data_IF_008433345036
#
_entry.id   IF_008433345036
#
_cell.length_a   1.000
_cell.length_b   1.000
_cell.length_c   1.000
_cell.angle_alpha   90.00
_cell.angle_beta   90.00
_cell.angle_gamma   90.00
#
_symmetry.space_group_name_H-M   'P 1'
#
loop_
_entity.id
_entity.type
_entity.pdbx_description
1 polymer ?
#
# COMPACT_ATOMS: atom_id res chain seq x y z
N UNK A 1 -23.93 9.98 18.85
CA UNK A 1 -22.11 10.63 19.01
C UNK A 1 -21.41 9.61 17.88
N UNK A 2 -21.33 8.05 18.11
CA UNK A 2 -20.69 7.21 16.38
C UNK A 2 -21.49 7.60 15.40
N UNK A 3 -22.42 7.66 15.10
CA UNK A 3 -22.59 7.91 13.69
C UNK A 3 -22.36 9.60 13.35
N UNK A 4 -22.74 10.91 14.32
CA UNK A 4 -21.81 12.13 13.66
C UNK A 4 -20.52 11.70 13.37
N UNK A 5 -20.18 11.08 14.40
CA UNK A 5 -17.76 10.89 14.08
C UNK A 5 -18.17 10.38 12.66
N UNK A 6 -18.75 9.66 12.66
CA UNK A 6 -18.93 8.57 11.17
C UNK A 6 -19.13 9.51 9.88
N UNK A 7 -20.46 10.25 10.11
CA UNK A 7 -20.80 11.65 9.27
C UNK A 7 -19.83 12.44 9.11
N UNK A 8 -19.41 12.91 9.98
CA UNK A 8 -17.92 13.90 10.19
C UNK A 8 -16.54 13.29 9.37
N UNK A 9 -16.31 12.29 9.81
CA UNK A 9 -15.11 11.26 8.82
C UNK A 9 -15.23 11.17 7.26
N UNK A 10 -16.53 11.06 6.84
CA UNK A 10 -17.11 10.86 5.15
C UNK A 10 -16.67 12.37 4.78
N UNK A 11 -17.46 13.38 5.52
CA UNK A 11 -17.41 14.57 4.88
C UNK A 11 -15.96 15.01 4.98
N UNK A 12 -14.81 14.62 6.01
CA UNK A 12 -13.19 15.06 5.85
C UNK A 12 -12.98 14.55 4.75
N UNK A 13 -13.32 12.89 4.29
CA UNK A 13 -12.64 11.93 3.38
C UNK A 13 -12.75 12.57 1.88
N UNK A 14 -14.02 13.00 1.59
CA UNK A 14 -14.77 13.90 0.81
C UNK A 14 -13.42 15.13 0.47
N UNK A 15 -13.27 16.12 1.93
CA UNK A 15 -13.11 17.11 1.64
C UNK A 15 -11.65 17.25 2.75
N UNK A 16 -10.71 17.52 2.71
CA UNK A 16 -9.86 17.25 3.62
C UNK A 16 -9.64 18.71 4.64
N UNK A 17 -10.35 19.89 3.77
CA UNK A 17 -9.95 21.10 4.16
C UNK A 17 -10.92 21.20 5.52
N UNK A 18 -11.73 20.33 5.86
CA UNK A 18 -12.60 20.38 6.85
C UNK A 18 -12.03 19.94 8.05
N UNK A 19 -10.90 19.40 7.95
CA UNK A 19 -10.20 19.05 9.25
C UNK A 19 -9.58 20.05 9.66
N UNK A 20 -9.63 20.78 10.64
CA UNK A 20 -8.74 21.74 11.31
C UNK A 20 -7.63 21.12 11.54
N UNK A 21 -7.58 20.16 12.53
CA UNK A 21 -6.41 19.86 13.06
C UNK A 21 -5.26 18.87 12.09
N UNK A 22 -5.84 18.30 10.88
CA UNK A 22 -4.51 17.78 10.26
C UNK A 22 -3.72 19.25 9.17
N UNK A 23 -5.26 20.26 8.56
CA UNK A 23 -4.65 21.53 7.72
C UNK A 23 -3.97 22.08 8.95
N UNK A 24 -3.98 22.27 10.03
CA UNK A 24 -3.20 23.64 10.66
C UNK A 24 -1.42 22.19 11.12
N UNK A 25 -1.70 21.31 11.56
CA UNK A 25 -0.77 20.46 11.57
C UNK A 25 0.47 20.64 10.32
N UNK A 26 -0.13 20.40 8.74
CA UNK A 26 0.53 20.20 7.63
C UNK A 26 0.16 21.43 6.71
N UNK A 27 0.29 22.86 7.26
CA UNK A 27 -0.11 23.89 6.55
C UNK A 27 1.04 24.46 6.25
N UNK A 28 2.30 24.21 6.55
CA UNK A 28 3.80 24.18 6.19
C UNK A 28 4.09 23.93 4.92
N UNK A 29 3.83 22.56 4.85
CA UNK A 29 4.85 21.48 4.04
C UNK A 29 3.07 21.28 2.79
N UNK A 30 1.66 21.91 2.67
CA UNK A 30 0.76 22.08 2.01
C UNK A 30 1.10 22.87 1.11
N UNK A 31 1.58 24.02 1.92
CA UNK A 31 1.31 25.17 0.70
C UNK A 31 3.22 25.01 -0.01
N UNK A 32 4.00 24.75 0.85
CA UNK A 32 5.56 24.83 0.10
C UNK A 32 5.60 23.30 -1.23
N UNK A 33 4.35 22.47 -1.37
CA UNK A 33 4.34 21.55 -2.14
C UNK A 33 2.67 21.55 -3.21
N UNK A 34 2.29 23.19 -3.04
CA UNK A 34 1.00 23.27 -3.75
C UNK A 34 0.22 21.91 -4.02
N UNK A 35 -0.02 21.40 -2.28
CA UNK A 35 -0.61 20.04 -2.46
C UNK A 35 -2.45 20.71 -2.79
N UNK A 36 -2.49 22.00 -2.13
CA UNK A 36 -3.84 22.64 -3.07
C UNK A 36 -3.78 22.92 -4.07
N UNK A 37 -4.81 22.94 -5.04
CA UNK A 37 -5.32 23.04 -6.49
C UNK A 37 -5.36 24.48 -6.57
N UNK A 38 -4.95 25.11 -7.71
CA UNK A 38 -5.19 26.05 -7.89
C UNK A 38 -6.42 27.09 -7.79
N UNK A 39 -6.61 27.94 -6.98
CA UNK A 39 -8.02 28.30 -7.18
C UNK A 39 -9.36 28.64 -8.19
N UNK A 40 -8.44 28.38 -9.17
CA UNK A 40 -9.16 28.53 -10.35
C UNK A 40 -10.41 27.65 -10.81
N UNK A 41 -9.40 26.29 -10.07
CA UNK A 41 -10.57 24.88 -10.46
C UNK A 41 -11.16 24.68 -9.17
N UNK A 42 -12.31 25.40 -9.07
CA UNK A 42 -13.13 25.75 -7.97
C UNK A 42 -14.12 24.80 -7.61
N UNK A 43 -14.22 23.50 -8.45
CA UNK A 43 -15.31 22.70 -8.39
C UNK A 43 -14.57 21.28 -7.91
N UNK A 44 -13.52 21.03 -7.53
CA UNK A 44 -12.37 19.91 -7.01
C UNK A 44 -12.15 20.24 -6.11
N UNK A 45 -12.99 19.47 -4.89
CA UNK A 45 -12.70 19.11 -3.58
C UNK A 45 -11.50 18.47 -3.52
N UNK A 46 -10.88 19.01 -2.60
CA UNK A 46 -9.53 18.37 -2.15
C UNK A 46 -9.67 17.20 -1.32
N UNK A 47 -10.25 15.95 -2.16
CA UNK A 47 -10.02 14.67 -1.10
C UNK A 47 -8.81 14.90 0.23
N UNK A 48 -9.24 13.59 0.69
CA UNK A 48 -8.14 13.52 1.56
C UNK A 48 -7.00 12.47 1.10
N UNK A 49 -7.60 11.71 0.58
CA UNK A 49 -7.02 10.44 -0.27
C UNK A 49 -5.59 11.46 -1.11
N UNK A 50 -6.50 12.60 -2.10
CA UNK A 50 -5.51 13.32 -2.60
C UNK A 50 -4.51 14.04 -2.09
N UNK A 51 -4.82 14.45 -0.81
CA UNK A 51 -3.59 15.47 0.40
C UNK A 51 -2.28 14.09 0.93
N UNK A 52 -3.76 13.39 1.21
CA UNK A 52 -2.18 12.41 1.86
C UNK A 52 -1.06 11.65 0.68
N UNK A 53 -1.84 11.30 -0.26
CA UNK A 53 -0.87 10.88 -1.50
C UNK A 53 0.28 12.31 -1.80
N UNK A 54 -0.10 13.41 -1.98
CA UNK A 54 1.13 14.74 -2.13
C UNK A 54 1.56 14.58 -0.94
N UNK A 55 1.61 14.52 0.48
CA UNK A 55 2.11 14.77 1.28
C UNK A 55 3.11 13.48 1.32
N UNK A 56 2.69 12.59 1.15
CA UNK A 56 3.55 11.15 0.96
C UNK A 56 4.58 10.90 -0.01
N UNK A 57 4.60 11.59 -1.28
CA UNK A 57 5.36 12.30 -2.15
C UNK A 57 6.60 12.66 -1.75
N UNK A 58 6.66 13.47 -0.83
CA UNK A 58 7.84 14.35 -0.35
C UNK A 58 8.45 13.78 0.83
N UNK A 59 7.74 12.74 1.48
CA UNK A 59 8.51 12.18 2.30
C UNK A 59 9.06 10.84 1.36
N UNK A 60 8.50 10.67 0.43
CA UNK A 60 9.64 9.77 -0.87
C UNK A 60 10.32 9.99 -1.55
N UNK A 61 10.47 11.62 -1.55
CA UNK A 61 11.09 12.14 -1.87
C UNK A 61 12.30 12.74 -0.98
N UNK A 62 12.52 12.40 0.01
CA UNK A 62 13.12 12.59 1.09
C UNK A 62 13.19 14.03 2.29
N UNK A 63 12.09 14.47 1.71
CA UNK A 63 12.07 15.93 2.43
C UNK A 63 11.61 15.79 4.26
N UNK A 64 11.81 16.06 4.86
CA UNK A 64 11.25 16.51 6.71
C UNK A 64 10.14 16.93 6.53
N UNK A 65 9.22 16.04 7.34
CA UNK A 65 7.77 16.57 7.39
C UNK A 65 7.96 16.62 8.88
N UNK A 66 7.11 17.86 9.75
CA UNK A 66 7.17 18.03 10.88
C UNK A 66 6.50 16.84 11.78
N UNK A 67 6.90 16.56 12.76
CA UNK A 67 6.09 15.49 13.76
C UNK A 67 4.72 15.15 13.82
N UNK A 68 4.00 16.78 14.19
CA UNK A 68 2.85 17.29 14.18
C UNK A 68 2.04 16.74 12.74
N UNK A 69 2.31 17.32 11.48
CA UNK A 69 1.96 16.92 10.57
C UNK A 69 1.85 15.41 10.58
N UNK A 70 3.15 14.65 10.40
CA UNK A 70 3.81 13.39 10.38
C UNK A 70 2.36 12.15 11.56
N UNK A 71 1.88 12.96 12.67
CA UNK A 71 0.72 12.56 13.57
C UNK A 71 -0.82 12.48 13.21
N UNK A 72 -0.76 13.67 12.49
CA UNK A 72 -1.90 13.95 11.86
C UNK A 72 -2.43 12.76 10.45
N UNK A 73 -1.45 12.46 10.08
CA UNK A 73 -1.47 11.93 8.70
C UNK A 73 -1.84 10.37 9.06
N UNK A 74 -0.71 9.81 10.33
CA UNK A 74 -0.69 8.70 10.58
C UNK A 74 -2.28 8.30 10.80
N UNK A 75 -2.99 9.35 12.04
CA UNK A 75 -4.18 9.66 12.28
C UNK A 75 -5.73 8.99 11.05
N UNK A 76 -5.18 9.58 9.88
CA UNK A 76 -6.16 9.99 9.00
C UNK A 76 -6.18 8.31 8.51
N UNK A 77 -4.52 8.17 8.10
CA UNK A 77 -4.41 6.79 7.38
C UNK A 77 -4.91 5.73 8.03
N UNK A 78 -4.78 5.63 9.59
CA UNK A 78 -5.60 4.61 10.48
C UNK A 78 -7.09 4.74 10.16
N UNK A 79 -7.70 6.07 10.24
CA UNK A 79 -9.62 6.03 10.08
C UNK A 79 -9.40 4.96 8.68
N UNK A 80 -8.59 5.08 7.51
CA UNK A 80 -9.44 5.23 6.07
C UNK A 80 -9.13 3.51 5.89
N UNK A 81 -7.77 3.08 6.49
CA UNK A 81 -8.07 1.56 7.46
C UNK A 81 -8.84 0.76 7.90
N UNK A 82 -8.95 1.48 9.14
CA UNK A 82 -10.14 0.83 10.08
C UNK A 82 -11.58 0.84 9.77
N UNK A 83 -12.18 1.81 8.66
CA UNK A 83 -13.68 1.88 8.14
C UNK A 83 -13.59 1.98 6.62
N UNK A 84 -13.59 0.79 6.03
CA UNK A 84 -14.15 1.60 4.49
C UNK A 84 -15.31 2.40 4.43
N UNK A 85 -16.39 2.56 5.49
CA UNK A 85 -17.48 2.92 5.00
C UNK A 85 -17.52 4.80 5.06
N UNK A 86 -16.22 4.81 5.38
CA UNK A 86 -15.97 6.60 5.32
C UNK A 86 -15.37 6.99 3.96
N UNK A 87 -14.87 5.96 2.98
CA UNK A 87 -14.66 6.13 1.76
C UNK A 87 -15.58 5.98 0.57
N UNK A 88 -16.41 6.99 -0.14
CA UNK A 88 -17.33 7.10 -1.14
C UNK A 88 -16.93 6.25 -1.79
N UNK A 89 -15.80 6.41 -2.33
CA UNK A 89 -15.12 6.00 -3.72
C UNK A 89 -15.05 4.21 -3.40
N UNK A 90 -14.78 3.59 -2.14
CA UNK A 90 -14.63 2.56 -1.68
C UNK A 90 -15.64 1.81 -2.01
N UNK A 91 -16.91 2.46 -0.86
CA UNK A 91 -18.19 1.75 -1.08
C UNK A 91 -19.10 2.31 -2.45
N UNK A 92 -19.00 2.65 -3.40
CA UNK A 92 -19.62 2.61 -4.79
C UNK A 92 -18.94 1.95 -5.96
N UNK A 93 -17.53 1.98 -5.84
CA UNK A 93 -16.57 1.67 -6.47
C UNK A 93 -16.78 0.30 -6.37
N UNK A 94 -16.57 -0.40 -5.44
CA UNK A 94 -16.53 -1.71 -4.74
C UNK A 94 -17.80 -2.65 -4.59
N UNK A 95 -18.67 -2.07 -4.59
CA UNK A 95 -20.21 -2.45 -4.01
C UNK A 95 -20.45 -3.95 -4.72
N UNK A 96 -19.61 -4.47 -5.65
CA UNK A 96 -20.00 -5.32 -6.35
C UNK A 96 -19.44 -6.47 -5.88
N UNK A 97 -17.96 -6.40 -5.92
CA UNK A 97 -17.10 -6.97 -5.40
C UNK A 97 -17.21 -7.80 -3.61
N UNK A 98 -17.41 -6.51 -3.14
CA UNK A 98 -17.89 -6.67 -1.59
C UNK A 98 -19.37 -7.41 -1.77
N UNK A 99 -20.04 -7.89 -2.03
CA UNK A 99 -21.35 -8.04 -2.47
C UNK A 99 -20.99 -9.94 -3.23
N UNK A 100 -19.94 -10.01 -4.06
CA UNK A 100 -19.72 -11.21 -4.28
C UNK A 100 -18.61 -11.69 -3.59
N UNK A 101 -17.49 -11.44 -3.24
CA UNK A 101 -15.96 -11.87 -2.65
C UNK A 101 -16.38 -11.83 -0.94
N UNK A 102 -16.81 -10.75 -0.46
CA UNK A 102 -16.95 -10.34 0.98
C UNK A 102 -18.27 -10.97 1.70
N UNK A 103 -19.30 -11.36 0.69
CA UNK A 103 -21.22 -11.32 1.21
C UNK A 103 -21.11 -11.52 2.33
N UNK A 104 -20.18 -12.43 3.34
CA UNK A 104 -20.53 -12.62 4.59
C UNK A 104 -20.16 -11.24 5.44
N UNK A 105 -19.36 -10.60 4.91
CA UNK A 105 -19.07 -8.91 5.89
C UNK A 105 -19.95 -8.27 5.36
N UNK A 106 -20.56 -8.08 3.99
CA UNK A 106 -21.12 -7.24 3.52
C UNK A 106 -22.76 -7.64 4.38
N UNK A 107 -23.17 -8.58 4.47
CA UNK A 107 -24.43 -9.18 5.16
C UNK A 107 -24.48 -8.47 6.61
N UNK A 108 -23.13 -8.84 7.14
CA UNK A 108 -22.80 -8.16 8.90
C UNK A 108 -23.30 -7.10 8.94
N UNK A 109 -22.87 -5.91 7.73
CA UNK A 109 -22.59 -4.77 7.85
C UNK A 109 -21.87 -3.97 8.19
N UNK A 110 -21.64 -3.22 8.52
CA UNK A 110 -20.75 -1.93 9.34
C UNK A 110 -21.09 -2.15 11.56
N UNK A 111 -20.76 -3.24 11.19
CA UNK A 111 -21.14 -3.07 13.04
C UNK A 111 -20.28 -2.63 13.70
N UNK A 112 -20.51 -1.62 14.22
CA UNK A 112 -20.40 -0.91 15.90
C UNK A 112 -19.17 -0.75 17.18
N UNK A 113 -17.53 -1.27 16.42
CA UNK A 113 -16.41 -1.59 16.73
C UNK A 113 -15.61 -0.86 15.85
N UNK A 114 -15.12 0.53 16.17
CA UNK A 114 -14.30 1.17 15.62
C UNK A 114 -12.89 0.02 14.76
N UNK A 115 -12.85 -1.02 15.57
CA UNK A 115 -11.54 -1.26 15.59
C UNK A 115 -10.89 -2.72 14.88
N UNK A 116 -11.94 -3.03 13.99
CA UNK A 116 -11.65 -4.42 14.03
C UNK A 116 -13.00 -4.92 12.70
N UNK A 117 -14.25 -4.52 12.45
CA UNK A 117 -14.98 -5.21 11.13
C UNK A 117 -14.95 -4.16 9.68
N UNK A 118 -14.70 -2.56 9.99
CA UNK A 118 -14.14 -1.98 8.88
C UNK A 118 -12.70 -2.43 7.96
N UNK A 119 -12.03 -2.71 8.80
CA UNK A 119 -10.77 -3.39 8.77
C UNK A 119 -10.52 -4.56 7.36
N UNK A 120 -11.94 -5.14 8.10
CA UNK A 120 -12.01 -6.59 7.20
C UNK A 120 -12.45 -6.92 5.98
N UNK A 121 -13.03 -5.80 6.02
CA UNK A 121 -13.99 -5.38 4.59
C UNK A 121 -12.82 -5.30 3.42
N UNK A 122 -11.74 -3.97 4.06
CA UNK A 122 -10.68 -3.42 3.15
C UNK A 122 -9.42 -4.74 2.84
N UNK A 123 -9.44 -5.47 3.74
CA UNK A 123 -8.27 -6.63 3.61
C UNK A 123 -9.35 -7.96 3.41
N UNK A 124 -10.56 -8.18 3.06
CA UNK A 124 -11.05 -9.06 2.14
C UNK A 124 -11.03 -8.66 1.27
N UNK A 125 -11.44 -7.38 0.67
CA UNK A 125 -11.23 -6.67 -0.79
C UNK A 125 -9.37 -6.93 -1.38
N UNK A 126 -8.71 -6.89 -0.72
CA UNK A 126 -7.37 -7.24 -0.72
C UNK A 126 -7.26 -8.71 -1.23
N UNK A 127 -7.41 -9.33 -0.11
CA UNK A 127 -7.61 -11.18 -1.17
C UNK A 127 -8.19 -10.95 -2.52
N UNK A 128 -9.35 -10.78 -2.15
CA UNK A 128 -9.80 -10.89 -3.48
C UNK A 128 -9.49 -10.09 -4.81
N UNK A 129 -8.64 -9.02 -4.34
CA UNK A 129 -7.79 -9.01 -5.88
C UNK A 129 -7.01 -9.38 -6.12
N UNK A 130 -6.31 -10.21 -5.08
CA UNK A 130 -5.36 -11.51 -5.11
C UNK A 130 -6.04 -12.53 -5.82
N UNK A 131 -6.90 -13.17 -5.65
CA UNK A 131 -7.17 -14.43 -5.78
C UNK A 131 -8.14 -14.37 -6.91
N UNK A 132 -9.02 -13.03 -7.70
CA UNK A 132 -10.08 -13.48 -7.90
C UNK A 132 -10.18 -12.98 -9.17
N UNK A 133 -10.16 -13.95 -10.40
CA UNK A 133 -10.47 -13.21 -11.64
C UNK A 133 -10.92 -12.07 -12.24
N UNK A 134 -12.56 -12.47 -11.85
CA UNK A 134 -13.46 -11.45 -12.07
C UNK A 134 -13.16 -10.07 -11.44
N UNK A 135 -12.79 -9.66 -10.61
CA UNK A 135 -12.05 -8.41 -9.58
C UNK A 135 -11.73 -7.31 -10.82
N UNK A 136 -13.11 -6.29 -10.58
CA UNK A 136 -13.24 -5.31 -11.33
C UNK A 136 -12.09 -4.28 -11.72
N UNK A 137 -11.54 -3.75 -12.46
CA UNK A 137 -10.61 -3.18 -13.02
C UNK A 137 -11.06 -1.25 -12.19
N UNK A 138 -12.38 -0.78 -12.26
CA UNK A 138 -13.07 -0.34 -11.30
C UNK A 138 -12.55 0.11 -9.70
N UNK A 139 -12.85 -1.39 -8.78
CA UNK A 139 -12.28 -1.29 -7.74
C UNK A 139 -11.12 -1.39 -7.37
N UNK A 140 -10.69 -2.14 -8.10
CA UNK A 140 -9.31 -2.23 -8.09
C UNK A 140 -7.74 -1.10 -8.37
N UNK A 141 -8.46 0.14 -9.42
CA UNK A 141 -7.81 1.36 -9.13
C UNK A 141 -8.14 1.72 -7.71
N UNK A 142 -9.54 2.12 -7.23
CA UNK A 142 -9.99 2.85 -6.06
C UNK A 142 -8.74 2.12 -4.91
N UNK A 143 -8.91 0.93 -4.61
CA UNK A 143 -8.07 -0.05 -3.53
C UNK A 143 -6.70 0.33 -3.85
N UNK A 144 -6.14 0.44 -5.24
CA UNK A 144 -4.56 0.51 -5.23
C UNK A 144 -4.32 2.47 -4.64
N UNK A 145 -5.24 3.29 -5.18
CA UNK A 145 -5.04 4.42 -4.81
C UNK A 145 -4.91 4.30 -3.08
N UNK A 146 -6.10 4.04 -2.40
CA UNK A 146 -6.09 3.78 -0.77
C UNK A 146 -4.86 3.09 -0.14
N UNK A 147 -4.51 2.21 -0.58
CA UNK A 147 -3.20 1.75 -0.66
C UNK A 147 -2.39 2.35 -0.44
N UNK A 148 -1.63 3.63 -1.92
CA UNK A 148 -0.44 4.50 -1.83
C UNK A 148 -0.77 5.36 -1.07
N UNK A 149 -2.02 6.31 -0.31
CA UNK A 149 -2.01 7.23 0.12
C UNK A 149 -2.12 6.50 1.80
N UNK A 150 -2.36 5.50 2.09
CA UNK A 150 -1.97 4.90 3.33
C UNK A 150 -0.29 4.43 3.53
N UNK A 151 0.12 3.61 2.72
CA UNK A 151 1.29 3.29 2.87
C UNK A 151 1.53 2.41 3.88
N UNK A 152 0.52 0.95 3.77
CA UNK A 152 0.67 0.46 5.02
C UNK A 152 2.40 -0.28 5.04
N UNK A 153 2.82 -0.66 3.93
CA UNK A 153 4.52 -1.14 3.80
C UNK A 153 5.19 -0.03 4.32
N UNK A 154 4.94 1.10 4.94
CA UNK A 154 6.24 1.73 5.00
C UNK A 154 6.10 2.24 6.89
N UNK A 155 4.25 2.20 7.24
CA UNK A 155 4.41 2.27 8.71
C UNK A 155 3.08 1.21 8.83
N UNK A 156 3.86 0.12 9.56
CA UNK A 156 2.30 -0.79 9.77
C UNK A 156 1.61 -0.58 10.84
N UNK A 157 1.46 0.30 11.45
CA UNK A 157 0.30 1.06 12.20
C UNK A 157 -0.59 2.29 11.46
N UNK A 158 -0.59 2.54 9.95
CA UNK A 158 -1.39 2.62 8.98
C UNK A 158 -2.27 1.70 9.21
N UNK A 159 -2.32 0.37 9.33
CA UNK A 159 -3.20 -0.61 9.19
C UNK A 159 -3.28 -1.33 10.50
N UNK A 160 -4.08 -1.24 11.32
CA UNK A 160 -4.48 -1.13 12.69
C UNK A 160 -4.82 -3.16 12.53
N UNK A 161 -5.26 -3.65 11.20
CA UNK A 161 -5.66 -4.80 11.14
C UNK A 161 -4.38 -6.00 11.21
N UNK A 162 -3.32 -5.43 10.05
CA UNK A 162 -2.49 -6.14 10.16
C UNK A 162 -1.52 -5.71 11.25
N UNK A 163 -1.28 -4.69 11.94
CA UNK A 163 -0.31 -4.27 13.15
C UNK A 163 -0.96 -5.69 14.18
N UNK A 164 -2.29 -5.71 14.46
CA UNK A 164 -2.85 -6.36 15.59
C UNK A 164 -2.29 -8.23 14.99
N UNK A 165 -2.80 -8.62 13.80
CA UNK A 165 -2.41 -9.78 13.42
C UNK A 165 -1.06 -10.09 13.43
N UNK A 166 -0.03 -9.53 13.34
CA UNK A 166 0.80 -9.38 13.52
C UNK A 166 2.24 -8.78 15.13
N UNK A 167 1.00 -8.32 16.10
CA UNK A 167 1.64 -8.52 16.62
C UNK A 167 2.99 -9.32 17.49
N UNK A 168 2.45 -10.44 18.03
CA UNK A 168 3.04 -12.02 18.38
C UNK A 168 4.50 -11.90 17.52
N UNK A 169 4.15 -12.07 16.23
CA UNK A 169 5.15 -12.37 15.32
C UNK A 169 6.13 -11.12 15.43
N UNK A 170 5.72 -9.85 15.48
CA UNK A 170 6.67 -8.74 15.46
C UNK A 170 7.72 -8.89 17.30
N UNK A 171 6.72 -9.03 18.25
CA UNK A 171 7.13 -9.20 19.37
C UNK A 171 8.15 -10.07 19.67
N UNK A 172 8.33 -11.22 18.98
CA UNK A 172 9.52 -12.47 18.72
C UNK A 172 10.16 -12.25 17.91
N UNK A 173 9.67 -11.64 16.85
CA UNK A 173 10.77 -12.16 15.95
C UNK A 173 11.73 -11.18 15.13
N UNK A 174 10.88 -9.74 15.08
CA UNK A 174 11.39 -8.48 14.83
C UNK A 174 11.19 -7.33 16.02
N UNK A 175 11.72 -8.05 17.13
CA UNK A 175 11.50 -6.52 18.16
C UNK A 175 12.47 -5.76 18.17
N UNK A 176 13.99 -5.94 17.35
CA UNK A 176 14.82 -5.28 17.54
C UNK A 176 14.96 -4.01 16.36
N UNK A 177 13.25 -3.91 15.85
CA UNK A 177 12.88 -3.20 14.88
C UNK A 177 12.03 -1.62 15.57
N UNK A 178 12.40 -0.77 15.81
CA UNK A 178 11.57 0.02 16.09
C UNK A 178 9.72 0.26 15.67
N UNK A 179 8.87 0.40 16.02
CA UNK A 179 7.36 0.90 15.18
C UNK A 179 7.55 1.60 14.74
N UNK A 180 6.98 2.18 13.44
CA UNK A 180 7.03 3.15 12.74
C UNK A 180 8.36 3.48 11.91
N UNK A 181 9.19 2.38 11.57
CA UNK A 181 10.23 2.06 11.14
C UNK A 181 9.97 1.06 9.94
N UNK A 182 10.04 1.56 8.34
CA UNK A 182 9.46 0.94 7.77
C UNK A 182 10.08 -0.62 7.30
N UNK A 183 11.11 -1.01 8.33
CA UNK A 183 11.66 -2.26 8.57
C UNK A 183 11.09 -3.54 8.71
N UNK A 184 9.78 -3.39 9.58
CA UNK A 184 8.93 -4.07 9.93
C UNK A 184 8.52 -4.88 9.12
N UNK A 185 7.37 -4.55 7.96
CA UNK A 185 6.87 -5.17 7.22
C UNK A 185 7.94 -6.01 6.20
N UNK A 186 9.73 -5.24 5.88
CA UNK A 186 10.84 -6.41 5.18
C UNK A 186 10.89 -7.78 6.56
N UNK A 187 10.88 -7.21 7.75
CA UNK A 187 11.56 -8.64 8.91
C UNK A 187 10.04 -9.54 9.14
N UNK A 188 9.27 -9.16 8.63
CA UNK A 188 8.29 -10.31 8.48
C UNK A 188 7.99 -10.90 7.13
N UNK A 189 8.24 -10.46 6.33
CA UNK A 189 8.17 -11.20 5.03
C UNK A 189 9.23 -11.68 4.64
N UNK A 190 10.79 -11.34 5.67
CA UNK A 190 12.09 -12.27 5.63
C UNK A 190 11.30 -13.32 6.59
N UNK A 191 10.60 -13.56 7.24
CA UNK A 191 10.62 -14.99 8.63
C UNK A 191 9.03 -15.10 8.38
N UNK A 192 8.56 -14.85 6.62
CA UNK A 192 7.18 -14.93 6.50
C UNK A 192 7.10 -16.75 6.19
N UNK A 193 8.22 -17.84 6.58
CA UNK A 193 7.70 -19.29 6.41
C UNK A 193 8.43 -19.89 7.92
N UNK A 194 8.63 -18.95 8.86
CA UNK A 194 9.56 -19.33 9.90
C UNK A 194 7.66 -19.97 10.86
N UNK A 195 8.52 -20.80 11.82
CA UNK A 195 7.33 -21.27 12.40
C UNK A 195 6.61 -20.80 13.20
N UNK A 196 7.48 -19.34 13.75
CA UNK A 196 6.46 -18.62 14.86
C UNK A 196 5.47 -17.32 14.00
N UNK A 197 5.32 -17.72 12.49
CA UNK A 197 4.62 -16.90 12.01
C UNK A 197 3.11 -17.90 12.11
N UNK A 198 2.51 -16.53 12.70
CA UNK A 198 0.80 -16.72 12.43
C UNK A 198 0.49 -16.96 11.60
N UNK A 199 -0.71 -17.99 10.77
CA UNK A 199 -1.39 -17.63 9.66
C UNK A 199 -2.38 -16.13 9.55
N UNK A 200 -2.70 -15.97 10.81
CA UNK A 200 -3.25 -14.55 10.65
C UNK A 200 -2.83 -13.46 10.25
N UNK A 201 -1.68 -12.94 10.66
CA UNK A 201 -0.25 -12.21 10.53
C UNK A 201 0.60 -12.77 8.88
N UNK A 202 0.06 -14.10 8.66
CA UNK A 202 0.68 -14.41 7.02
C UNK A 202 -0.42 -13.78 6.01
N UNK A 203 -1.53 -13.83 5.94
CA UNK A 203 -2.84 -14.15 5.43
C UNK A 203 -2.49 -12.05 5.15
N UNK A 204 -2.81 -11.62 6.50
CA UNK A 204 -2.77 -9.90 6.17
C UNK A 204 -1.55 -9.33 5.80
N UNK A 205 -0.53 -9.87 5.68
CA UNK A 205 0.97 -9.45 5.32
C UNK A 205 0.85 -9.88 3.97
N UNK A 206 0.53 -11.09 3.23
CA UNK A 206 0.29 -11.41 1.91
C UNK A 206 -0.27 -10.61 1.26
N UNK A 207 -1.78 -10.09 1.88
CA UNK A 207 -2.56 -9.07 1.24
C UNK A 207 -1.68 -7.68 0.98
N UNK A 208 -1.33 -7.08 2.00
CA UNK A 208 -0.36 -5.94 1.68
C UNK A 208 0.87 -6.18 0.72
N UNK A 209 1.74 -7.32 0.88
CA UNK A 209 2.52 -7.36 0.32
C UNK A 209 2.34 -7.82 -1.57
N UNK A 210 1.23 -7.81 -2.05
CA UNK A 210 0.49 -8.17 -3.16
C UNK A 210 0.86 -6.76 -3.76
N UNK A 211 0.41 -5.88 -3.30
CA UNK A 211 0.27 -4.41 -3.62
C UNK A 211 1.66 -3.72 -3.82
N UNK A 212 2.28 -3.76 -3.16
CA UNK A 212 3.91 -3.28 -2.66
C UNK A 212 4.72 -4.21 -3.91
N UNK A 213 4.71 -5.65 -4.11
CA UNK A 213 5.24 -6.05 -5.23
C UNK A 213 4.75 -5.79 -6.34
N UNK A 214 4.03 -4.94 -7.03
CA UNK A 214 3.28 -4.49 -7.94
C UNK A 214 3.06 -3.01 -8.01
N UNK A 215 4.01 -2.44 -7.21
CA UNK A 215 3.71 -1.09 -7.21
C UNK A 215 4.92 -0.72 -6.38
N UNK A 216 6.23 -0.40 -7.24
CA UNK A 216 6.96 0.05 -6.92
C UNK A 216 6.93 1.83 -6.14
N UNK A 217 6.20 2.63 -6.56
CA UNK A 217 5.48 3.96 -5.58
C UNK A 217 5.50 3.43 -3.69
N UNK A 218 5.15 2.17 -3.80
CA UNK A 218 5.22 1.21 -2.14
C UNK A 218 6.27 0.91 -1.86
N UNK A 219 7.26 1.37 -2.39
CA UNK A 219 9.25 1.62 -1.70
C UNK A 219 9.40 2.97 -1.75
N UNK A 220 9.64 3.92 -0.44
CA UNK A 220 10.03 4.79 -0.62
C UNK A 220 11.42 4.91 -0.62
N UNK A 221 12.46 3.93 -0.04
CA UNK A 221 13.53 3.78 0.04
C UNK A 221 14.24 3.47 -1.28
N UNK A 222 13.67 2.90 -2.55
CA UNK A 222 13.44 2.64 -4.09
C UNK A 222 13.57 3.86 -4.22
N UNK A 223 12.74 4.66 -4.11
CA UNK A 223 12.61 6.22 -4.56
C UNK A 223 13.48 7.00 -4.39
N UNK A 224 13.81 6.99 -3.20
CA UNK A 224 15.21 7.77 -2.34
C UNK A 224 16.79 7.43 -3.40
N UNK A 225 16.67 6.23 -3.60
CA UNK A 225 18.09 5.48 -4.01
C UNK A 225 17.63 5.32 -5.52
N UNK A 226 17.22 5.90 -6.32
CA UNK A 226 16.73 5.15 -7.62
C UNK A 226 16.25 6.38 -8.74
N UNK A 227 15.53 7.53 -7.86
CA UNK A 227 14.88 8.33 -8.71
C UNK A 227 15.53 8.49 -9.85
N UNK A 228 16.86 9.19 -9.51
CA UNK A 228 17.78 9.48 -10.66
C UNK A 228 17.88 8.59 -11.55
N UNK A 229 18.58 7.57 -11.39
CA UNK A 229 17.95 6.68 -12.38
C UNK A 229 17.12 6.27 -13.36
N UNK A 230 15.99 6.44 -12.57
CA UNK A 230 14.58 6.13 -13.19
C UNK A 230 14.27 7.27 -14.27
N UNK A 231 15.02 8.48 -13.51
CA UNK A 231 14.51 9.74 -14.63
C UNK A 231 15.86 9.53 -16.12
N UNK A 232 16.65 9.32 -16.06
CA UNK A 232 18.13 9.74 -15.94
C UNK A 232 17.98 8.36 -17.58
N UNK A 233 18.15 7.69 -16.39
CA UNK A 233 18.13 5.93 -17.48
C UNK A 233 16.86 5.26 -18.14
N UNK A 234 15.73 5.32 -16.86
CA UNK A 234 14.65 4.76 -17.43
C UNK A 234 13.38 5.76 -17.90
N UNK A 235 13.60 7.16 -18.39
CA UNK A 235 12.72 8.14 -18.80
C UNK A 235 11.62 8.09 -18.23
N UNK A 236 11.70 7.85 -16.79
CA UNK A 236 10.47 8.27 -16.01
C UNK A 236 10.05 9.83 -16.27
N UNK A 237 8.59 10.05 -16.51
CA UNK A 237 8.46 11.58 -16.14
C UNK A 237 8.64 12.05 -15.42
N UNK A 238 9.32 13.20 -15.29
CA UNK A 238 9.00 13.82 -13.62
C UNK A 238 7.91 14.01 -12.94
N UNK A 239 6.77 14.13 -13.86
CA UNK A 239 5.05 14.03 -12.98
C UNK A 239 4.44 12.72 -12.62
N UNK A 240 5.34 12.10 -12.39
CA UNK A 240 4.83 10.58 -12.43
C UNK A 240 4.44 10.06 -10.40
N UNK A 241 4.76 11.26 -10.10
CA UNK A 241 4.37 10.74 -8.32
C UNK A 241 2.83 11.43 -8.29
N UNK A 242 2.84 12.34 -9.43
CA UNK A 242 1.00 12.76 -9.44
C UNK A 242 0.15 12.00 -10.10
N UNK A 243 0.87 10.82 -10.90
CA UNK A 243 0.51 9.78 -11.80
C UNK A 243 -0.69 8.94 -11.00
N UNK A 244 -1.63 8.76 -10.99
CA UNK A 244 -2.40 7.94 -10.68
C UNK A 244 -2.73 6.69 -11.89
N UNK A 245 -2.85 7.16 -12.78
CA UNK A 245 -3.23 5.93 -14.38
C UNK A 245 -1.99 5.66 -14.37
N UNK A 246 -0.96 5.12 -14.01
CA UNK A 246 -0.20 4.17 -14.40
C UNK A 246 -0.17 2.62 -13.89
N UNK A 247 -0.27 1.82 -15.13
CA UNK A 247 -0.59 0.62 -15.25
C UNK A 247 0.33 -0.23 -14.46
N UNK A 248 -0.15 -1.30 -13.75
CA UNK A 248 1.01 -2.58 -13.58
C UNK A 248 2.07 -2.57 -14.62
N UNK A 249 1.94 -2.66 -15.44
CA UNK A 249 2.78 -3.47 -16.55
C UNK A 249 3.01 -2.10 -16.93
N UNK A 250 3.03 -0.83 -16.74
CA UNK A 250 4.30 0.36 -17.11
C UNK A 250 5.08 0.70 -15.65
N UNK A 251 4.66 -0.02 -14.46
CA UNK A 251 5.35 0.05 -13.33
C UNK A 251 6.40 -1.13 -13.38
N UNK A 252 6.08 -2.33 -13.53
CA UNK A 252 7.07 -2.93 -14.35
C UNK A 252 7.57 -3.10 -15.44
N UNK A 253 7.58 -2.36 -16.14
CA UNK A 253 8.76 -1.89 -17.38
C UNK A 253 9.55 -0.82 -16.82
N UNK A 254 9.33 -0.19 -15.60
CA UNK A 254 10.47 0.53 -15.04
C UNK A 254 11.63 0.29 -14.18
N UNK A 255 10.45 -0.89 -12.94
CA UNK A 255 11.54 -1.95 -12.81
C UNK A 255 12.31 -2.72 -13.20
N UNK A 256 12.12 -3.03 -14.72
CA UNK A 256 12.20 -4.01 -15.51
C UNK A 256 14.09 -3.52 -16.30
N UNK A 257 13.23 -2.07 -16.13
CA UNK A 257 14.41 -0.93 -16.91
C UNK A 257 15.86 -1.04 -15.74
N UNK A 258 15.58 -0.78 -14.80
CA UNK A 258 16.28 -0.87 -13.76
C UNK A 258 17.22 -1.88 -13.38
N UNK A 259 16.56 -3.17 -13.65
CA UNK A 259 17.18 -4.80 -13.63
C UNK A 259 18.03 -4.92 -14.63
N UNK A 260 17.38 -4.27 -15.86
CA UNK A 260 18.84 -4.70 -16.92
C UNK A 260 19.47 -3.75 -16.93
N UNK A 261 19.68 -2.94 -16.48
CA UNK A 261 20.80 -1.10 -16.33
C UNK A 261 21.68 -1.67 -14.92
N UNK A 262 21.66 -2.44 -14.41
CA UNK A 262 21.69 -2.63 -12.84
C UNK A 262 23.58 -2.36 -12.64
N UNK A 263 24.39 -2.59 -13.60
CA UNK A 263 25.52 -2.35 -13.57
C UNK A 263 25.64 -0.96 -13.59
N UNK A 264 24.79 -0.03 -14.06
CA UNK A 264 24.89 1.70 -14.07
C UNK A 264 24.01 2.35 -12.88
N UNK A 265 23.24 1.39 -12.09
CA UNK A 265 22.69 1.84 -11.06
C UNK A 265 24.03 2.50 -10.32
N UNK A 266 23.84 3.43 -9.21
CA UNK A 266 24.64 4.00 -7.82
C UNK A 266 24.26 2.54 -7.42
N UNK A 267 25.17 2.42 -5.86
CA UNK A 267 25.56 1.29 -4.66
C UNK A 267 24.34 1.29 -4.55
N UNK A 268 23.70 2.42 -3.99
CA UNK A 268 22.46 2.42 -3.01
C UNK A 268 21.09 2.09 -3.81
N UNK A 269 21.05 2.39 -5.22
CA UNK A 269 19.77 2.10 -6.04
C UNK A 269 20.45 0.61 -5.72
N UNK A 270 21.49 0.01 -6.52
CA UNK A 270 21.75 -1.38 -7.04
C UNK A 270 21.23 -2.76 -5.57
N UNK A 271 21.76 -2.06 -4.26
CA UNK A 271 21.03 -2.34 -2.76
C UNK A 271 19.98 -2.72 -2.64
N UNK A 272 19.27 -1.49 -2.95
CA UNK A 272 17.21 -1.67 -2.89
C UNK A 272 16.77 -2.04 -4.10
N UNK A 273 17.20 -2.13 -4.79
CA UNK A 273 16.80 -3.02 -6.09
C UNK A 273 16.97 -4.28 -6.04
N UNK A 274 18.31 -4.67 -5.72
CA UNK A 274 18.19 -6.14 -5.12
C UNK A 274 17.74 -6.53 -3.99
N UNK A 275 16.74 -5.63 -3.11
CA UNK A 275 15.83 -5.87 -1.54
C UNK A 275 14.26 -6.07 -2.13
N UNK A 276 14.10 -5.52 -3.32
CA UNK A 276 12.71 -5.68 -3.92
C UNK A 276 12.59 -6.74 -4.47
N UNK A 277 14.07 -7.60 -5.05
CA UNK A 277 14.23 -8.36 -5.94
C UNK A 277 13.42 -9.81 -4.88
N UNK A 278 14.33 -9.87 -3.78
CA UNK A 278 14.49 -10.51 -3.07
C UNK A 278 13.09 -10.81 -2.19
N UNK A 279 12.28 -9.79 -2.25
CA UNK A 279 10.78 -9.83 -1.73
C UNK A 279 10.09 -10.92 -2.54
N UNK A 280 10.16 -10.50 -3.68
CA UNK A 280 8.97 -11.11 -4.73
C UNK A 280 9.56 -12.40 -4.71
N UNK A 281 10.92 -13.13 -4.71
CA UNK A 281 11.06 -14.21 -4.23
C UNK A 281 10.84 -14.88 -3.46
N UNK A 282 9.97 -14.28 -2.49
CA UNK A 282 9.51 -14.93 -1.17
C UNK A 282 8.44 -15.79 -1.42
N UNK A 283 7.22 -15.44 -2.35
CA UNK A 283 6.46 -16.29 -2.92
C UNK A 283 6.11 -16.00 -4.15
N UNK A 284 5.34 -17.21 -4.49
CA UNK A 284 5.24 -16.85 -6.81
C UNK A 284 3.86 -15.88 -6.62
N UNK A 285 2.69 -15.70 -5.59
CA UNK A 285 2.01 -14.27 -5.96
C UNK A 285 2.55 -13.12 -5.66
N UNK A 286 4.38 -12.67 -5.37
CA UNK A 286 4.75 -11.80 -4.99
C UNK A 286 5.44 -11.84 -6.22
N UNK A 287 5.85 -12.35 -7.23
CA UNK A 287 6.01 -12.37 -8.50
C UNK A 287 5.22 -12.08 -9.91
N UNK A 288 4.79 -10.58 -10.44
CA UNK A 288 3.41 -10.22 -10.89
C UNK A 288 3.25 -11.16 -12.28
N UNK A 289 5.11 -10.94 -12.83
CA UNK A 289 5.63 -11.69 -14.24
C UNK A 289 5.26 -13.55 -14.30
N UNK A 290 5.29 -14.10 -13.36
CA UNK A 290 4.63 -15.12 -13.27
C UNK A 290 4.12 -15.80 -12.79
N UNK A 291 3.17 -14.85 -11.53
CA UNK A 291 1.97 -14.89 -11.56
C UNK A 291 0.38 -15.29 -11.91
N UNK A 292 0.62 -13.69 -12.98
CA UNK A 292 -0.73 -13.09 -14.45
C UNK A 292 -0.42 -14.15 -15.25
N UNK A 293 1.03 -14.93 -15.57
CA UNK A 293 1.08 -15.94 -16.73
C UNK A 293 1.23 -17.47 -16.57
N UNK A 294 1.22 -17.90 -15.29
CA UNK A 294 1.51 -18.92 -14.91
C UNK A 294 0.65 -19.33 -13.84
N UNK A 295 -0.17 -18.64 -13.19
CA UNK A 295 -1.42 -18.88 -12.37
C UNK A 295 -2.13 -20.51 -12.94
N UNK A 296 -3.15 -20.81 -13.97
CA UNK A 296 -3.62 -21.70 -14.48
C UNK A 296 -2.67 -22.83 -14.08
N UNK A 297 -1.35 -23.16 -14.18
CA UNK A 297 -0.69 -24.58 -14.23
C UNK A 297 0.22 -24.57 -12.85
N UNK A 298 0.51 -22.89 -12.04
CA UNK A 298 0.15 -23.17 -10.59
C UNK A 298 -0.54 -23.87 -9.98
N UNK A 299 -1.96 -23.65 -10.65
CA UNK A 299 -3.65 -24.29 -9.67
C UNK A 299 -3.16 -26.37 -9.74
N UNK A 300 -2.57 -26.28 -11.02
CA UNK A 300 -2.17 -27.90 -10.77
C UNK A 300 -1.50 -29.13 -9.68
N UNK A 301 -0.27 -27.40 -9.65
CA UNK A 301 0.48 -28.27 -8.68
C UNK A 301 0.01 -28.86 -7.57
N UNK A 302 -0.32 -30.12 -7.04
CA UNK A 302 -0.78 -31.27 -6.25
C UNK A 302 -0.27 -31.22 -5.44
N UNK A 303 0.48 -30.18 -4.16
CA UNK A 303 0.85 -29.80 -3.38
C UNK A 303 1.15 -28.22 -3.32
N UNK A 304 0.15 -28.29 -2.16
CA UNK A 304 0.12 -26.79 -1.65
C UNK A 304 1.45 -26.07 -1.06
N UNK A 305 2.28 -27.22 0.07
CA UNK A 305 3.22 -26.96 0.03
C UNK A 305 4.17 -26.29 -0.39
N UNK A 306 4.20 -26.42 -1.76
CA UNK A 306 5.09 -26.17 -2.72
C UNK A 306 4.69 -23.82 -2.08
N UNK A 307 5.24 -23.91 -1.03
CA UNK A 307 5.09 -22.68 -0.84
C UNK A 307 6.53 -21.93 -1.82
N UNK A 308 6.21 -21.60 -2.64
CA UNK A 308 6.91 -21.10 -4.08
C UNK A 308 8.58 -20.78 -3.42
N UNK A 309 9.20 -21.86 -3.78
CA UNK A 309 10.92 -21.92 -3.68
C UNK A 309 11.28 -21.38 -5.30
N UNK A 310 11.70 -19.79 -5.01
CA UNK A 310 12.34 -19.19 -6.56
C UNK A 310 13.99 -19.66 -6.23
N UNK A 311 14.38 -20.29 -6.38
CA UNK A 311 15.43 -20.32 -6.51
C UNK A 311 16.54 -19.39 -7.23
N UNK A 312 17.44 -18.81 -6.96
CA UNK A 312 17.85 -17.89 -7.79
C UNK A 312 18.84 -19.13 -8.33
N UNK A 313 18.56 -19.06 -9.51
CA UNK A 313 19.70 -19.95 -10.39
C UNK A 313 20.84 -18.97 -10.21
N UNK A 314 22.32 -19.39 -9.55
CA UNK A 314 23.21 -19.05 -9.51
C UNK A 314 23.89 -19.08 -11.10
N UNK A 315 23.31 -18.12 -11.68
CA UNK A 315 23.93 -17.43 -13.03
C UNK A 315 25.48 -17.64 -12.66
N UNK A 316 26.63 -19.13 -12.71
CA UNK A 316 27.69 -19.02 -13.12
C UNK A 316 28.35 -18.50 -14.42
#
# INVERSE_FOLDING_TARGET
CRKEVHRRQKVVVSNALLDAPLIRACQSEMREHQCVTNPQDSDKQLSLINLLLCLEDRIKKGNQIKDECRREMLAHRRMLMSDYAVSPEITSKCKNEMIQHCHTLYRQGASGTIDQRGGRMIHCLFNAARRESNFSRECLFNIKSLVRAVDPGSDIRADPLLETACRSVIDTLCAKIKPGDSNIIMCLLDNIKNTRMTEDCEDRLMEVAYFMARDWRLTPKLIRTCQKNLIDLCKLPESWSMNNNMTDVQLGQYLGCLYQKKQQLSDNCRIELKRIMSIRTKAIGLMPEVEDNCMADLALCKNPEIKGEVRELQMT
#
